data_IF_935789641703
#
_entry.id   IF_935789641703
#
_cell.length_a   1.000
_cell.length_b   1.000
_cell.length_c   1.000
_cell.angle_alpha   90.00
_cell.angle_beta   90.00
_cell.angle_gamma   90.00
#
_symmetry.space_group_name_H-M   'P 1'
#
loop_
_entity.id
_entity.type
_entity.pdbx_description
1 polymer ?
#
# COMPACT_ATOMS: atom_id res chain seq x y z
N UNK A 1 24.24 6.68 20.29
CA UNK A 1 22.88 6.80 20.91
C UNK A 1 22.34 6.25 19.66
N UNK A 2 21.95 5.16 19.14
CA UNK A 2 21.64 4.88 17.45
C UNK A 2 20.49 4.99 17.14
N UNK A 3 20.53 6.18 16.46
CA UNK A 3 19.06 6.03 15.10
C UNK A 3 19.30 4.79 14.01
N UNK A 4 18.34 4.40 13.99
CA UNK A 4 17.81 3.13 13.34
C UNK A 4 17.31 3.71 11.93
N UNK A 5 17.97 4.16 11.29
CA UNK A 5 17.65 4.71 9.78
C UNK A 5 16.19 4.12 9.30
N UNK A 6 15.02 3.76 9.12
CA UNK A 6 13.86 3.22 8.41
C UNK A 6 13.74 3.70 7.34
N UNK A 7 14.31 2.73 5.88
CA UNK A 7 13.73 2.71 4.01
C UNK A 7 12.81 2.34 4.40
N UNK A 8 12.61 2.43 2.71
CA UNK A 8 11.39 1.48 2.19
C UNK A 8 12.08 -0.02 1.75
N UNK A 9 11.35 -0.75 2.90
CA UNK A 9 11.22 -2.40 2.66
C UNK A 9 10.55 -2.90 1.80
N UNK A 10 11.76 -3.44 0.58
CA UNK A 10 10.67 -4.21 -0.38
C UNK A 10 11.08 -5.51 0.13
N UNK A 11 10.15 -6.01 0.39
CA UNK A 11 10.80 -7.92 0.82
C UNK A 11 9.65 -8.91 -0.48
N UNK A 12 10.53 -9.85 -1.03
CA UNK A 12 9.52 -10.32 -2.67
C UNK A 12 10.76 -11.99 -2.73
N UNK A 13 9.87 -12.70 -3.19
CA UNK A 13 10.84 -13.62 -3.99
C UNK A 13 10.38 -14.27 -5.18
N UNK A 14 11.99 -14.18 -6.52
CA UNK A 14 11.85 -13.92 -7.51
C UNK A 14 11.77 -15.53 -8.15
N UNK A 15 10.96 -16.28 -9.40
CA UNK A 15 11.47 -17.31 -9.81
C UNK A 15 10.98 -16.87 -11.33
N UNK A 16 11.38 -15.91 -12.35
CA UNK A 16 10.97 -16.08 -13.36
C UNK A 16 11.66 -14.30 -13.95
N UNK A 17 11.87 -14.35 -15.36
CA UNK A 17 12.20 -13.00 -16.11
C UNK A 17 11.07 -11.76 -15.83
N UNK A 18 10.11 -12.44 -15.96
CA UNK A 18 8.61 -11.46 -15.84
C UNK A 18 9.05 -10.72 -14.97
N UNK A 19 8.87 -11.30 -13.74
CA UNK A 19 8.88 -10.67 -12.08
C UNK A 19 10.24 -9.92 -12.35
N UNK A 20 11.41 -10.38 -12.51
CA UNK A 20 12.88 -9.60 -12.67
C UNK A 20 12.57 -8.03 -13.37
N UNK A 21 11.92 -8.12 -14.58
CA UNK A 21 11.57 -7.08 -15.09
C UNK A 21 11.01 -5.83 -14.11
N UNK A 22 9.87 -6.43 -13.39
CA UNK A 22 8.57 -5.84 -13.06
C UNK A 22 9.72 -4.88 -12.03
N UNK A 23 10.50 -6.06 -11.04
CA UNK A 23 11.30 -5.54 -9.97
C UNK A 23 12.20 -4.30 -10.70
N UNK A 24 13.07 -4.38 -11.72
CA UNK A 24 14.39 -4.17 -12.13
C UNK A 24 13.54 -2.25 -12.48
N UNK A 25 12.29 -2.35 -13.41
CA UNK A 25 11.11 -0.73 -13.54
C UNK A 25 10.91 0.12 -12.16
N UNK A 26 10.52 -1.16 -11.26
CA UNK A 26 10.05 -0.85 -9.68
C UNK A 26 10.99 -0.02 -9.33
N UNK A 27 12.50 -0.88 -9.29
CA UNK A 27 13.76 0.06 -8.79
C UNK A 27 14.30 1.05 -9.26
N UNK A 28 14.33 1.44 -10.92
CA UNK A 28 14.16 2.17 -11.26
C UNK A 28 13.64 3.25 -10.81
N UNK A 29 12.29 3.27 -11.09
CA UNK A 29 11.51 4.61 -10.61
C UNK A 29 11.65 4.92 -9.12
N UNK A 30 11.57 4.05 -8.76
CA UNK A 30 12.38 4.21 -6.99
C UNK A 30 13.01 5.58 -6.88
N UNK A 31 14.72 4.94 -7.71
CA UNK A 31 15.73 5.45 -7.65
C UNK A 31 16.02 6.97 -8.34
N UNK A 32 14.79 6.65 -9.52
CA UNK A 32 15.01 8.42 -10.19
C UNK A 32 14.12 9.35 -9.73
N UNK A 33 12.55 9.12 -8.79
CA UNK A 33 11.60 9.75 -8.38
C UNK A 33 11.59 9.72 -7.16
N UNK A 34 12.27 9.26 -5.72
CA UNK A 34 11.96 9.36 -4.62
C UNK A 34 13.58 9.62 -3.98
N UNK A 35 14.75 9.61 -4.63
CA UNK A 35 15.91 10.05 -4.25
C UNK A 35 15.78 11.66 -4.29
N UNK A 36 15.17 12.15 -5.15
CA UNK A 36 14.84 13.48 -5.84
C UNK A 36 14.17 13.86 -4.17
N UNK A 37 13.22 12.72 -3.46
CA UNK A 37 12.08 13.55 -2.54
C UNK A 37 12.57 13.04 -1.07
N UNK A 38 13.84 12.73 -0.55
CA UNK A 38 13.96 12.41 0.89
C UNK A 38 13.66 11.26 1.39
N UNK A 39 12.96 10.10 0.39
CA UNK A 39 12.68 8.60 0.86
C UNK A 39 14.04 7.61 0.48
N UNK A 40 14.94 7.25 1.63
CA UNK A 40 15.78 6.35 0.79
C UNK A 40 15.51 5.15 0.75
N UNK A 41 15.82 5.04 -0.56
CA UNK A 41 15.74 3.30 -1.10
C UNK A 41 16.92 2.82 -0.67
N UNK A 42 17.73 1.81 0.38
CA UNK A 42 18.33 0.67 -0.03
C UNK A 42 18.20 -0.01 -1.39
N UNK A 43 19.11 0.18 -2.00
CA UNK A 43 20.56 -0.44 -1.73
C UNK A 43 21.81 0.74 -1.23
N UNK A 44 22.09 0.47 -0.19
CA UNK A 44 24.14 0.94 0.07
C UNK A 44 24.39 1.92 -0.79
N UNK A 45 24.60 3.48 -0.65
CA UNK A 45 25.88 4.31 -0.60
C UNK A 45 24.97 5.86 0.45
N UNK A 46 25.94 6.27 1.30
CA UNK A 46 25.54 7.45 1.73
C UNK A 46 25.67 8.66 0.91
N UNK A 47 25.33 10.05 1.10
CA UNK A 47 24.97 11.08 2.51
C UNK A 47 24.70 12.14 1.87
N UNK A 48 23.80 12.54 3.01
CA UNK A 48 23.55 13.85 3.57
C UNK A 48 22.60 14.87 2.87
N UNK A 49 21.56 15.94 3.81
CA UNK A 49 21.01 16.67 3.90
C UNK A 49 19.46 17.15 3.51
N UNK A 50 18.74 17.86 4.16
CA UNK A 50 17.73 18.11 4.55
C UNK A 50 16.70 19.17 3.61
N UNK A 51 15.34 19.17 3.81
CA UNK A 51 14.32 20.35 4.61
C UNK A 51 12.73 20.58 4.70
N UNK A 52 12.38 20.58 5.28
CA UNK A 52 10.96 20.87 5.61
C UNK A 52 9.50 21.30 4.88
N UNK A 53 8.61 21.21 4.46
CA UNK A 53 7.38 22.24 4.11
C UNK A 53 6.54 22.24 2.90
N UNK A 54 5.70 22.53 2.58
CA UNK A 54 4.38 23.45 2.33
C UNK A 54 3.11 22.63 2.31
N UNK A 55 2.16 22.99 3.41
CA UNK A 55 0.77 22.87 3.52
C UNK A 55 -0.24 23.48 3.07
N UNK A 56 -1.13 23.06 1.71
CA UNK A 56 -2.21 23.98 1.26
C UNK A 56 -2.13 24.34 -0.04
N UNK A 57 -3.24 23.86 -0.94
CA UNK A 57 -3.75 24.93 -1.62
C UNK A 57 -5.12 24.04 -2.35
N UNK A 58 -6.77 24.11 -2.59
CA UNK A 58 -7.79 24.62 -3.22
C UNK A 58 -8.07 23.13 -3.73
N UNK A 59 -9.35 22.64 -3.39
CA UNK A 59 -10.61 21.57 -3.59
C UNK A 59 -10.53 22.09 -5.50
N UNK A 60 -10.20 21.30 -6.31
CA UNK A 60 -10.47 20.90 -7.39
C UNK A 60 -11.76 20.42 -7.34
N UNK A 61 -12.88 20.30 -8.71
CA UNK A 61 -14.10 19.73 -9.22
C UNK A 61 -13.84 18.16 -9.04
N UNK A 62 -14.38 17.60 -8.81
CA UNK A 62 -14.68 16.37 -8.44
C UNK A 62 -14.04 15.08 -9.91
N UNK A 63 -13.40 14.36 -8.90
CA UNK A 63 -12.83 13.12 -9.86
C UNK A 63 -11.56 13.13 -10.39
N UNK A 64 -11.06 14.03 -10.47
CA UNK A 64 -9.92 14.64 -11.70
C UNK A 64 -8.20 14.75 -11.03
N UNK A 65 -7.97 14.01 -11.32
CA UNK A 65 -6.27 13.73 -10.95
C UNK A 65 -5.68 13.77 -9.39
N UNK A 66 -5.53 12.74 -8.82
CA UNK A 66 -4.31 12.82 -8.43
C UNK A 66 -3.14 13.00 -8.91
N UNK A 67 -2.56 14.12 -7.85
CA UNK A 67 -1.42 14.64 -8.16
C UNK A 67 -0.24 13.54 -7.56
N UNK A 68 1.15 13.61 -7.82
CA UNK A 68 2.10 12.70 -7.42
C UNK A 68 3.42 14.32 -6.55
N UNK A 69 2.32 14.85 -6.67
CA UNK A 69 3.49 16.23 -5.97
C UNK A 69 2.75 16.37 -4.32
N UNK A 70 2.06 15.70 -3.95
CA UNK A 70 1.18 15.87 -2.85
C UNK A 70 1.14 14.63 -2.07
N UNK A 71 0.43 14.69 -0.87
CA UNK A 71 -0.33 13.42 -0.40
C UNK A 71 -1.76 13.80 -0.06
N UNK A 72 -2.78 12.53 -0.32
CA UNK A 72 -3.76 12.70 -1.05
C UNK A 72 -4.75 11.98 0.37
N UNK A 73 -5.58 12.76 0.53
CA UNK A 73 -6.84 11.79 1.37
C UNK A 73 -7.45 10.54 1.16
N UNK A 74 -8.18 9.75 1.87
CA UNK A 74 -8.54 8.83 1.63
C UNK A 74 -9.76 8.86 1.00
N UNK A 75 -10.22 9.60 0.50
CA UNK A 75 -11.18 9.95 -0.02
C UNK A 75 -11.19 10.68 -1.60
N UNK A 76 -9.94 11.12 -1.65
CA UNK A 76 -9.24 11.64 -3.46
C UNK A 76 -8.44 10.36 -3.93
N UNK A 77 -7.87 9.43 -2.52
CA UNK A 77 -7.40 7.88 -3.27
C UNK A 77 -8.47 7.22 -3.77
N UNK A 78 -9.82 6.96 -2.99
CA UNK A 78 -10.81 6.22 -3.60
C UNK A 78 -11.47 6.57 -4.81
N UNK A 79 -11.72 8.16 -5.19
CA UNK A 79 -11.90 8.65 -6.05
C UNK A 79 -11.14 8.28 -7.84
N UNK A 80 -9.61 8.30 -7.18
CA UNK A 80 -9.03 7.95 -8.16
C UNK A 80 -9.27 6.68 -8.98
N UNK A 81 -9.01 5.59 -8.18
CA UNK A 81 -9.44 4.19 -7.93
C UNK A 81 -10.86 4.22 -8.91
N UNK A 82 -12.05 4.51 -8.64
CA UNK A 82 -13.16 4.44 -9.42
C UNK A 82 -13.01 5.20 -10.76
N UNK A 83 -12.49 6.41 -10.62
CA UNK A 83 -12.01 6.87 -11.86
C UNK A 83 -11.34 6.50 -13.17
N UNK A 84 -10.02 5.41 -12.17
CA UNK A 84 -9.33 4.30 -13.00
C UNK A 84 -10.42 3.51 -14.29
N UNK A 85 -11.18 2.72 -12.79
CA UNK A 85 -12.02 1.57 -13.21
C UNK A 85 -13.51 2.11 -14.68
N UNK A 86 -13.79 3.36 -14.32
CA UNK A 86 -15.02 3.72 -14.81
C UNK A 86 -13.91 4.17 -16.92
N UNK A 87 -12.65 5.18 -16.47
CA UNK A 87 -12.03 5.19 -18.21
C UNK A 87 -11.31 3.84 -18.39
N UNK A 88 -11.13 2.94 -17.75
CA UNK A 88 -10.53 1.95 -18.29
C UNK A 88 -10.84 0.07 -17.86
N UNK A 89 -12.48 0.55 -18.26
CA UNK A 89 -13.20 -1.19 -17.65
C UNK A 89 -12.57 -2.46 -18.26
N UNK A 90 -12.03 -1.95 -19.06
CA UNK A 90 -11.52 -3.16 -19.58
C UNK A 90 -10.20 -4.25 -19.14
N UNK A 91 -9.22 -3.31 -18.59
CA UNK A 91 -8.05 -3.05 -18.55
C UNK A 91 -8.31 -3.33 -15.96
N UNK A 92 -9.51 -2.46 -16.07
CA UNK A 92 -9.25 -2.19 -14.47
C UNK A 92 -10.20 -3.16 -13.88
N UNK A 93 -10.04 -4.05 -12.74
CA UNK A 93 -11.15 -4.67 -12.06
C UNK A 93 -11.37 -4.07 -10.54
N UNK A 94 -12.17 -4.06 -10.37
CA UNK A 94 -12.19 -3.99 -8.59
C UNK A 94 -12.89 -4.71 -7.85
N UNK A 95 -12.06 -5.20 -6.35
CA UNK A 95 -12.77 -6.23 -5.32
C UNK A 95 -12.85 -4.92 -4.18
N UNK A 96 -13.96 -4.91 -3.41
CA UNK A 96 -14.08 -3.74 -2.59
C UNK A 96 -14.58 -4.97 -1.38
N UNK A 97 -15.13 -5.69 -1.47
CA UNK A 97 -15.29 -6.72 -0.51
C UNK A 97 -15.32 -6.92 0.66
N UNK A 98 -13.76 -6.47 1.12
CA UNK A 98 -13.34 -6.30 2.47
C UNK A 98 -13.90 -4.92 3.02
N UNK A 99 -14.41 -4.99 4.33
CA UNK A 99 -14.16 -3.72 4.91
C UNK A 99 -13.64 -3.37 6.32
N UNK A 100 -13.60 -3.05 6.59
CA UNK A 100 -12.80 -2.19 7.83
C UNK A 100 -13.25 -2.13 9.21
N UNK A 101 -12.98 -2.32 10.27
CA UNK A 101 -13.84 -1.99 11.51
C UNK A 101 -14.42 -0.86 11.69
N UNK A 102 -14.27 0.04 10.93
CA UNK A 102 -15.16 1.46 10.75
C UNK A 102 -16.13 1.59 9.57
N UNK A 103 -15.75 0.41 8.88
CA UNK A 103 -17.09 0.01 7.95
C UNK A 103 -16.51 0.61 6.37
N UNK A 104 -15.50 1.68 6.41
CA UNK A 104 -14.56 1.38 4.77
C UNK A 104 -14.28 0.33 4.42
N UNK A 105 -14.08 0.54 2.22
CA UNK A 105 -13.86 -0.80 1.52
C UNK A 105 -12.15 -0.85 2.22
N UNK A 106 -11.65 -1.76 1.96
CA UNK A 106 -10.71 -1.84 1.59
C UNK A 106 -10.59 -2.05 -0.20
N UNK A 107 -10.34 -1.38 -0.94
CA UNK A 107 -9.89 -1.58 -2.64
C UNK A 107 -8.59 -2.57 -2.86
N UNK A 108 -8.83 -3.55 -3.57
CA UNK A 108 -7.93 -4.44 -4.66
C UNK A 108 -8.03 -4.00 -5.86
N UNK A 109 -6.96 -3.55 -6.46
CA UNK A 109 -7.56 -3.14 -7.67
C UNK A 109 -6.51 -3.98 -8.79
N UNK A 110 -7.02 -5.03 -9.60
CA UNK A 110 -6.88 -5.48 -10.83
C UNK A 110 -6.82 -5.15 -11.67
N UNK A 111 -5.37 -5.23 -12.20
CA UNK A 111 -4.99 -4.55 -13.41
C UNK A 111 -4.07 -5.84 -15.06
N UNK A 112 -5.21 -6.61 -15.63
CA UNK A 112 -4.78 -6.92 -16.49
C UNK A 112 -5.49 -6.42 -18.13
N UNK A 113 -4.19 -7.21 -19.08
CA UNK A 113 -5.20 -6.61 -20.05
C UNK A 113 -5.73 -8.53 -20.72
N UNK A 114 -7.26 -8.15 -21.20
CA UNK A 114 -8.10 -9.02 -21.29
C UNK A 114 -7.62 -9.90 -22.94
N UNK A 115 -7.05 -8.91 -23.59
CA UNK A 115 -6.57 -9.36 -25.18
C UNK A 115 -5.68 -10.34 -25.31
N UNK A 116 -5.18 -10.43 -24.20
CA UNK A 116 -3.15 -11.26 -23.82
C UNK A 116 -3.71 -12.44 -22.95
N UNK A 117 -4.51 -13.83 -23.54
CA UNK A 117 -4.85 -14.67 -22.75
C UNK A 117 -4.06 -15.60 -22.58
N UNK A 118 -4.30 -16.22 -21.59
CA UNK A 118 -3.10 -17.33 -21.10
C UNK A 118 -2.50 -17.25 -19.73
N UNK A 119 -1.78 -18.14 -18.39
CA UNK A 119 -1.16 -18.26 -17.80
C UNK A 119 -0.46 -16.99 -17.53
N UNK A 120 -0.85 -15.86 -16.73
CA UNK A 120 0.00 -14.96 -16.08
C UNK A 120 0.28 -14.78 -14.80
N UNK A 121 1.68 -14.48 -14.47
CA UNK A 121 2.69 -14.39 -13.21
C UNK A 121 1.54 -13.10 -12.60
N UNK A 122 1.14 -13.40 -11.11
CA UNK A 122 0.21 -12.39 -10.55
C UNK A 122 1.63 -11.33 -9.52
N UNK A 123 1.48 -10.58 -9.38
CA UNK A 123 2.13 -9.45 -9.09
C UNK A 123 1.15 -8.49 -7.90
N UNK A 124 1.65 -8.69 -6.48
CA UNK A 124 0.55 -7.72 -5.41
C UNK A 124 1.45 -6.91 -5.03
N UNK A 125 0.69 -6.02 -4.83
CA UNK A 125 1.56 -4.56 -4.54
C UNK A 125 0.92 -3.98 -3.53
N UNK A 126 1.23 -3.57 -2.48
CA UNK A 126 0.52 -3.21 -1.52
C UNK A 126 1.22 -1.86 -0.60
N UNK A 127 0.68 -1.04 0.21
CA UNK A 127 0.90 0.38 0.74
C UNK A 127 -0.01 0.61 2.32
N UNK A 128 0.39 1.95 2.87
CA UNK A 128 -0.53 2.21 3.89
C UNK A 128 -1.01 1.20 4.32
N UNK A 129 -0.61 0.17 4.88
CA UNK A 129 -1.07 -1.25 5.73
C UNK A 129 -0.58 -0.17 7.62
N UNK A 130 0.75 0.63 7.59
CA UNK A 130 0.73 1.39 9.10
C UNK A 130 -0.28 2.85 8.49
N UNK A 131 -0.61 3.63 8.85
CA UNK A 131 -1.28 5.08 8.87
C UNK A 131 -0.74 5.96 8.13
N UNK A 132 0.41 6.24 9.23
CA UNK A 132 1.61 7.15 9.19
C UNK A 132 2.44 7.49 8.20
N UNK A 133 2.16 6.34 7.28
CA UNK A 133 3.52 6.12 6.28
C UNK A 133 2.95 6.55 4.98
N UNK A 134 2.55 7.96 5.05
CA UNK A 134 1.91 8.63 3.46
C UNK A 134 2.61 8.36 1.86
N UNK A 135 3.79 8.11 2.23
CA UNK A 135 4.64 8.08 1.34
C UNK A 135 4.16 6.63 0.49
N UNK A 136 3.84 5.50 1.63
CA UNK A 136 3.32 4.43 0.62
C UNK A 136 2.00 4.24 -0.03
N UNK A 137 0.99 4.67 0.08
CA UNK A 137 -0.16 5.05 -0.55
C UNK A 137 0.41 5.79 -2.12
N UNK A 138 1.43 7.14 -1.97
CA UNK A 138 1.43 7.48 -2.82
C UNK A 138 2.05 6.90 -3.83
N UNK A 139 3.22 5.96 -3.51
CA UNK A 139 3.98 5.44 -4.38
C UNK A 139 3.24 4.09 -5.48
N UNK A 140 2.29 3.69 -4.21
CA UNK A 140 0.98 2.47 -4.62
C UNK A 140 0.84 2.89 -5.60
N UNK A 141 0.18 4.01 -5.79
CA UNK A 141 -1.09 5.15 -6.36
C UNK A 141 -0.58 5.19 -7.67
N UNK A 142 1.13 5.81 -7.65
CA UNK A 142 1.83 5.99 -8.33
C UNK A 142 2.06 4.83 -10.07
N UNK A 143 2.53 3.57 -8.97
CA UNK A 143 2.79 2.80 -9.63
C UNK A 143 1.89 2.28 -10.77
N UNK A 144 0.41 2.15 -9.49
CA UNK A 144 -0.63 1.70 -10.44
C UNK A 144 -1.21 2.21 -11.76
N UNK A 145 -0.75 3.91 -11.57
CA UNK A 145 -1.13 4.47 -12.63
C UNK A 145 -0.27 4.35 -13.95
N UNK A 146 1.14 4.44 -13.34
CA UNK A 146 2.19 4.17 -14.32
C UNK A 146 1.78 2.80 -15.52
N UNK A 147 1.05 1.79 -14.51
CA UNK A 147 1.02 0.02 -14.87
C UNK A 147 0.20 0.21 -16.20
N UNK A 148 -1.07 0.81 -15.87
CA UNK A 148 -2.34 1.59 -16.64
C UNK A 148 -1.68 2.18 -17.88
N UNK A 149 -1.50 3.63 -17.86
CA UNK A 149 -1.20 4.55 -18.65
C UNK A 149 -0.04 5.15 -19.32
N UNK A 150 1.08 4.38 -18.76
CA UNK A 150 2.42 4.32 -19.25
C UNK A 150 2.81 3.44 -21.00
N UNK A 151 3.09 3.41 -21.67
CA UNK A 151 3.12 2.24 -22.77
C UNK A 151 4.55 1.36 -22.55
N UNK A 152 5.58 2.08 -21.58
CA UNK A 152 6.71 1.73 -21.27
C UNK A 152 6.40 0.54 -20.17
N UNK A 153 5.05 0.30 -19.86
CA UNK A 153 4.94 -0.81 -18.92
C UNK A 153 3.80 -1.62 -19.80
N UNK A 154 3.51 -1.10 -20.73
CA UNK A 154 2.74 -2.56 -21.66
C UNK A 154 3.18 -4.01 -21.76
N UNK A 155 4.54 -3.67 -22.19
CA UNK A 155 5.11 -5.00 -22.49
C UNK A 155 5.05 -6.01 -21.59
N UNK A 156 5.17 -5.24 -19.59
CA UNK A 156 4.83 -6.30 -18.87
C UNK A 156 4.09 -6.37 -18.58
N UNK A 157 3.29 -5.47 -18.40
CA UNK A 157 1.36 -5.74 -18.21
C UNK A 157 0.78 -6.68 -19.23
N UNK A 158 0.82 -6.97 -20.31
CA UNK A 158 0.29 -7.69 -20.79
C UNK A 158 1.03 -9.32 -20.67
N UNK A 159 1.93 -9.36 -20.10
CA UNK A 159 2.55 -11.00 -20.06
C UNK A 159 2.09 -10.94 -18.13
N UNK A 160 1.56 -9.86 -17.42
CA UNK A 160 1.29 -10.15 -16.08
C UNK A 160 0.02 -9.78 -15.43
N UNK A 161 -0.77 -10.21 -14.32
CA UNK A 161 -2.07 -9.60 -14.11
C UNK A 161 -1.21 -8.90 -12.47
N UNK A 162 -2.01 -7.78 -12.18
CA UNK A 162 -1.32 -6.70 -10.94
C UNK A 162 -2.29 -6.86 -9.98
N UNK A 163 -2.01 -6.80 -8.48
CA UNK A 163 -3.31 -6.63 -7.64
C UNK A 163 -2.08 -5.45 -6.96
N UNK A 164 -3.38 -4.60 -6.82
CA UNK A 164 -2.81 -3.16 -6.33
C UNK A 164 -3.78 -2.95 -4.92
N UNK A 165 -3.11 -3.14 -3.69
CA UNK A 165 -3.54 -2.22 -2.13
C UNK A 165 -3.19 -1.06 -2.27
N UNK A 166 -3.85 0.56 -2.39
CA UNK A 166 -3.38 1.04 -2.52
C UNK A 166 -3.42 1.95 -0.94
N UNK A 167 -4.19 1.15 -0.23
CA UNK A 167 -4.55 1.76 1.33
C UNK A 167 -4.84 0.46 1.54
N UNK A 168 -4.09 -0.30 2.89
CA UNK A 168 -4.20 -1.57 3.48
C UNK A 168 -5.30 -1.10 4.71
N UNK A 169 -4.73 -0.08 5.37
CA UNK A 169 -5.45 0.35 6.64
C UNK A 169 -6.04 1.54 6.59
N UNK A 170 -7.34 1.55 5.64
CA UNK A 170 -8.30 2.75 5.17
C UNK A 170 -8.64 4.05 6.88
N UNK A 171 -8.97 3.17 7.65
CA UNK A 171 -9.41 3.45 8.81
C UNK A 171 -8.23 4.39 9.18
N UNK A 172 -7.15 3.67 9.50
CA UNK A 172 -5.67 4.34 10.17
C UNK A 172 -5.74 5.32 9.18
N UNK A 173 -5.33 5.38 7.96
CA UNK A 173 -4.93 6.57 7.20
C UNK A 173 -5.77 7.64 6.94
N UNK A 174 -6.84 7.54 6.99
CA UNK A 174 -7.97 8.84 7.14
C UNK A 174 -7.85 9.42 8.75
N UNK A 175 -7.93 8.24 10.00
CA UNK A 175 -7.44 9.05 10.86
C UNK A 175 -6.22 10.03 11.22
N UNK A 176 -5.21 9.52 10.64
CA UNK A 176 -3.79 10.66 10.48
C UNK A 176 -3.97 11.48 9.72
N UNK A 177 -5.14 11.60 8.68
CA UNK A 177 -5.11 12.77 7.78
C UNK A 177 -6.08 13.64 8.32
N UNK A 178 -7.05 13.26 9.03
CA UNK A 178 -7.85 14.44 9.78
C UNK A 178 -7.50 14.73 10.79
N UNK A 179 -7.17 14.13 11.85
CA UNK A 179 -7.09 14.62 13.21
C UNK A 179 -5.34 15.01 13.61
N UNK A 180 -5.38 16.14 14.32
CA UNK A 180 -4.11 17.08 14.24
C UNK A 180 -3.33 16.08 15.27
N UNK A 181 -3.81 15.77 16.05
CA UNK A 181 -2.44 14.72 16.91
C UNK A 181 -2.81 13.05 16.85
N UNK A 182 -3.06 12.90 15.58
CA UNK A 182 -2.85 11.46 14.99
C UNK A 182 -2.37 11.19 13.80
N UNK A 183 -1.34 12.04 13.78
CA UNK A 183 -0.61 12.04 12.01
C UNK A 183 0.67 10.92 12.34
N UNK A 184 1.11 10.77 13.69
CA UNK A 184 2.14 9.61 14.02
C UNK A 184 1.11 8.35 13.69
N UNK A 185 -0.40 8.12 14.04
CA UNK A 185 -0.98 7.12 14.25
C UNK A 185 -0.66 5.88 13.31
N UNK A 186 -0.47 4.82 13.80
CA UNK A 186 0.17 3.64 12.95
C UNK A 186 -1.01 2.80 12.83
N UNK A 187 -1.31 2.32 13.89
CA UNK A 187 -2.17 0.82 13.69
C UNK A 187 -3.87 0.84 13.05
N UNK A 188 -4.69 -0.06 12.91
CA UNK A 188 -5.75 -0.13 13.13
C UNK A 188 -6.75 0.83 13.40
N UNK A 189 -8.18 0.84 13.14
CA UNK A 189 -8.96 1.73 14.32
C UNK A 189 -10.12 0.82 15.31
N UNK A 190 -9.68 -0.10 15.45
CA UNK A 190 -10.41 -1.34 15.99
C UNK A 190 -10.50 -0.91 17.76
N UNK A 191 -12.10 -1.26 18.11
CA UNK A 191 -12.37 -1.45 19.62
C UNK A 191 -11.22 -2.82 20.30
N UNK A 192 -10.19 -2.24 21.17
CA UNK A 192 -10.31 -3.62 21.74
C UNK A 192 -10.69 -4.23 23.27
N UNK A 193 -11.90 -4.91 23.26
CA UNK A 193 -12.60 -5.16 24.57
C UNK A 193 -11.64 -5.48 25.39
N UNK A 194 -11.97 -5.13 26.69
CA UNK A 194 -11.26 -5.12 28.13
C UNK A 194 -10.06 -3.66 28.03
N UNK A 195 -9.81 -2.93 26.80
CA UNK A 195 -9.32 -1.92 27.14
C UNK A 195 -9.34 -0.17 26.32
N UNK A 196 -8.89 0.72 26.81
CA UNK A 196 -9.19 1.96 26.51
C UNK A 196 -8.22 2.50 25.48
N UNK A 197 -6.91 1.35 24.86
CA UNK A 197 -6.45 1.56 23.98
C UNK A 197 -6.84 1.16 22.29
N UNK A 198 -6.61 1.73 21.27
CA UNK A 198 -7.62 1.25 19.98
C UNK A 198 -6.31 0.77 19.43
N UNK A 199 -6.69 0.22 18.67
CA UNK A 199 -5.47 -0.44 17.16
C UNK A 199 -5.23 -1.63 17.40
N UNK A 200 -5.22 -2.31 16.40
CA UNK A 200 -3.91 -3.72 15.91
C UNK A 200 -2.84 -3.21 14.88
N UNK A 201 -1.81 -3.51 15.43
CA UNK A 201 -0.69 -3.43 14.66
C UNK A 201 -0.86 -4.62 13.22
N UNK A 202 -1.53 -4.49 12.10
CA UNK A 202 -1.78 -4.91 10.62
C UNK A 202 -0.51 -5.50 10.60
N UNK A 203 0.63 -5.30 10.66
CA UNK A 203 2.05 -6.14 10.07
C UNK A 203 2.02 -6.59 11.55
N UNK A 204 1.53 -6.91 12.35
CA UNK A 204 1.50 -8.22 13.46
C UNK A 204 0.88 -9.00 13.77
N UNK A 205 -0.34 -9.23 12.89
CA UNK A 205 -1.74 -9.31 12.59
C UNK A 205 -2.04 -10.50 11.76
N UNK A 206 -0.81 -10.68 10.67
CA UNK A 206 -0.61 -12.49 10.01
C UNK A 206 -0.18 -13.05 10.97
N UNK A 207 -0.48 -14.42 10.10
CA UNK A 207 -0.16 -15.35 10.67
C UNK A 207 0.95 -16.29 10.60
N UNK A 208 2.07 -15.76 10.25
CA UNK A 208 3.21 -16.03 9.98
C UNK A 208 4.30 -15.22 10.83
N UNK A 209 4.66 -16.57 11.74
CA UNK A 209 5.08 -16.04 12.83
C UNK A 209 4.66 -15.22 13.88
N UNK A 210 3.70 -15.43 14.07
CA UNK A 210 2.48 -14.57 14.93
C UNK A 210 3.08 -14.52 16.53
N UNK A 211 3.17 -13.14 16.72
CA UNK A 211 3.81 -13.06 18.55
C UNK A 211 5.51 -12.53 18.16
N UNK A 212 6.13 -12.91 17.81
CA UNK A 212 7.30 -12.95 17.32
C UNK A 212 7.92 -10.92 16.76
N UNK A 213 8.51 -10.79 17.54
CA UNK A 213 8.95 -9.08 17.80
C UNK A 213 7.41 -8.56 17.94
N UNK A 214 6.33 -8.51 18.50
CA UNK A 214 4.95 -8.03 18.61
C UNK A 214 4.79 -8.02 19.97
N UNK A 215 3.88 -7.20 20.63
CA UNK A 215 2.72 -7.04 21.70
C UNK A 215 1.75 -7.89 22.25
N UNK A 216 1.74 -8.35 23.13
CA UNK A 216 0.55 -8.48 23.71
C UNK A 216 -0.20 -7.27 24.33
N UNK A 217 -0.13 -6.24 24.52
CA UNK A 217 -0.56 -5.31 25.28
C UNK A 217 -1.41 -4.15 24.49
N UNK A 218 -2.78 -4.18 24.19
CA UNK A 218 -3.54 -3.14 23.07
C UNK A 218 -2.54 -1.68 23.66
N UNK A 219 -2.46 -1.05 24.06
CA UNK A 219 -1.74 -0.33 24.51
C UNK A 219 -0.33 0.03 23.48
N UNK A 220 0.33 -0.74 23.39
CA UNK A 220 1.50 -0.78 22.44
C UNK A 220 1.39 -0.75 21.21
N UNK A 221 1.95 -0.02 20.26
CA UNK A 221 2.16 0.43 18.90
C UNK A 221 2.47 -0.58 18.25
N UNK A 222 2.76 -1.87 18.84
CA UNK A 222 3.21 -3.21 17.75
C UNK A 222 2.26 -4.57 18.39
N UNK A 223 0.94 -3.73 18.64
CA UNK A 223 -0.01 -4.75 19.20
C UNK A 223 0.03 -5.99 18.46
N UNK A 224 -0.04 -7.31 18.41
CA UNK A 224 -0.18 -7.83 17.69
C UNK A 224 -1.66 -8.38 17.31
N UNK A 225 -2.74 -8.06 18.25
CA UNK A 225 -4.34 -8.47 18.41
C UNK A 225 -4.25 -9.79 18.89
N UNK A 226 -5.57 -10.43 18.89
CA UNK A 226 -6.28 -11.36 19.97
C UNK A 226 -5.92 -12.63 19.46
N UNK A 227 -5.72 -12.66 18.01
CA UNK A 227 -4.85 -13.72 16.87
C UNK A 227 -4.48 -13.93 15.76
N UNK A 228 -3.80 -14.33 15.26
CA UNK A 228 -3.97 -14.23 13.60
C UNK A 228 -5.31 -13.95 13.09
N UNK A 229 -5.41 -12.98 11.97
CA UNK A 229 -6.25 -12.55 11.41
C UNK A 229 -7.73 -12.17 12.04
N UNK A 230 -7.08 -11.62 13.40
CA UNK A 230 -8.00 -11.08 14.34
C UNK A 230 -8.88 -9.89 13.49
N UNK A 231 -8.37 -8.66 12.87
CA UNK A 231 -8.36 -7.87 11.90
C UNK A 231 -9.46 -7.70 10.56
N UNK A 232 -10.10 -7.08 10.50
CA UNK A 232 -10.82 -7.20 9.27
C UNK A 232 -10.36 -7.18 8.13
N UNK A 233 -9.33 -6.19 8.34
CA UNK A 233 -8.24 -5.56 6.74
C UNK A 233 -7.62 -7.06 6.99
N UNK A 234 -6.80 -7.44 7.58
CA UNK A 234 -5.50 -8.85 7.37
C UNK A 234 -6.78 -9.86 6.54
N UNK A 235 -7.32 -10.14 7.76
CA UNK A 235 -8.31 -11.61 7.12
C UNK A 235 -8.76 -11.39 5.79
N UNK A 236 -9.68 -9.93 5.49
CA UNK A 236 -9.92 -10.38 4.49
C UNK A 236 -9.18 -9.67 3.08
N UNK A 237 -7.70 -9.49 3.36
CA UNK A 237 -6.79 -9.57 2.54
C UNK A 237 -6.24 -11.04 2.34
N UNK A 238 -6.14 -11.60 3.39
CA UNK A 238 -5.51 -13.10 3.26
C UNK A 238 -6.72 -14.09 2.35
N UNK A 239 -8.09 -13.65 2.64
CA UNK A 239 -8.89 -14.33 1.78
C UNK A 239 -8.58 -14.46 0.10
N UNK A 240 -8.22 -12.74 0.11
CA UNK A 240 -8.34 -12.60 -1.33
C UNK A 240 -7.06 -12.89 -1.64
N UNK A 241 -5.73 -12.77 -1.52
CA UNK A 241 -4.68 -13.21 -1.66
C UNK A 241 -5.49 -14.89 -1.55
N UNK A 242 -5.42 -15.81 -1.00
CA UNK A 242 -5.88 -17.40 -1.02
C UNK A 242 -6.45 -17.63 -2.77
N UNK A 243 -7.84 -16.61 -2.74
CA UNK A 243 -8.46 -16.98 -3.89
C UNK A 243 -7.79 -16.16 -5.34
N UNK A 244 -6.93 -15.70 -5.07
CA UNK A 244 -6.08 -15.29 -6.60
C UNK A 244 -4.53 -16.15 -6.67
N UNK A 245 -4.05 -16.78 -5.63
CA UNK A 245 -2.74 -17.67 -5.66
C UNK A 245 -2.16 -18.36 -6.89
N UNK A 246 -1.22 -18.57 -6.81
CA UNK A 246 -0.36 -18.24 -6.73
C UNK A 246 0.06 -17.12 -6.75
N UNK A 247 0.82 -16.02 -6.17
CA UNK A 247 1.37 -14.62 -6.42
C UNK A 247 2.98 -15.16 -6.06
N UNK A 248 3.47 -14.49 -7.44
CA UNK A 248 4.87 -14.69 -7.70
C UNK A 248 5.40 -13.74 -7.13
N UNK A 249 4.80 -12.43 -6.86
CA UNK A 249 5.44 -11.49 -6.42
C UNK A 249 4.92 -10.45 -5.30
N UNK A 250 5.49 -10.54 -4.56
CA UNK A 250 4.06 -9.55 -3.21
C UNK A 250 5.83 -8.58 -3.15
N UNK A 251 4.64 -7.49 -3.13
CA UNK A 251 5.41 -5.71 -2.49
C UNK A 251 4.54 -5.09 -1.84
N UNK A 252 5.04 -5.27 -0.35
CA UNK A 252 4.69 -4.05 0.61
C UNK A 252 5.74 -2.47 0.40
N UNK A 253 4.86 -1.68 0.70
CA UNK A 253 6.09 -0.81 1.02
C UNK A 253 5.90 0.13 2.16
N UNK A 254 6.79 0.60 2.73
CA UNK A 254 6.76 1.27 4.21
C UNK A 254 8.03 2.66 4.27
N UNK A 255 7.34 3.26 5.33
CA UNK A 255 8.27 4.15 5.72
C UNK A 255 8.24 4.25 7.26
#
# INVERSE_FOLDING_TARGET
>A
MNEEYEGIEVRYRLEGMGEMEAMNRIEKIMCENLIRRGAAVSSVVSSEEAVEGAAGTKRKKDGDSMDWGSYHGLQDIEGFIIWLNATYPELVNIDSSTKTSEGRPIYVVKVTDPSQPGPKKKIWIEGGIHAREWISPAVTTYLLNQVITNPEWIPIRDKTEWYFVPVANPDGYHYSHTSTKARLWRKNRNNNSGSHCKGVDLNRNWNMQWGVGASQDPCSEIFMGRKPFSEAETRGLSLIMERVAPINLFITFHR
#
